data_IF_643378072620
#
_entry.id   IF_643378072620
#
_cell.length_a   1.000
_cell.length_b   1.000
_cell.length_c   1.000
_cell.angle_alpha   90.00
_cell.angle_beta   90.00
_cell.angle_gamma   90.00
#
_symmetry.space_group_name_H-M   'P 1'
#
loop_
_entity.id
_entity.type
_entity.pdbx_description
1 polymer ?
#
# COMPACT_ATOMS: atom_id res chain seq x y z
N UNK A 1 18.24 -12.52 -11.66
CA UNK A 1 17.86 -12.08 -12.81
C UNK A 1 17.06 -11.22 -13.84
N UNK A 2 17.30 -10.97 -14.69
CA UNK A 2 16.69 -9.55 -15.07
C UNK A 2 15.14 -10.55 -15.93
N UNK A 3 13.92 -9.83 -15.13
CA UNK A 3 12.53 -10.60 -15.56
C UNK A 3 12.02 -10.20 -16.38
N UNK A 4 11.51 -11.06 -16.78
CA UNK A 4 10.67 -10.69 -18.18
C UNK A 4 9.55 -11.15 -17.89
N UNK A 5 8.17 -10.23 -18.70
CA UNK A 5 6.81 -10.46 -17.89
C UNK A 5 6.36 -11.64 -18.45
N UNK A 6 6.63 -12.13 -19.48
CA UNK A 6 6.00 -13.77 -20.11
C UNK A 6 6.56 -14.77 -19.21
N UNK A 7 7.57 -14.57 -18.21
CA UNK A 7 7.97 -15.71 -17.31
C UNK A 7 7.02 -15.62 -16.37
N UNK A 8 6.81 -17.30 -15.75
CA UNK A 8 6.13 -17.61 -14.77
C UNK A 8 6.67 -17.62 -12.98
N UNK A 9 6.19 -17.28 -12.36
CA UNK A 9 7.04 -16.74 -11.31
C UNK A 9 7.83 -18.15 -10.62
N UNK A 10 8.98 -17.80 -10.33
CA UNK A 10 9.37 -19.34 -9.65
C UNK A 10 8.57 -19.56 -8.50
N UNK A 11 8.52 -20.81 -8.13
CA UNK A 11 7.60 -21.55 -6.89
C UNK A 11 8.56 -21.15 -5.95
N UNK A 12 9.77 -21.62 -6.18
CA UNK A 12 10.63 -20.87 -4.62
C UNK A 12 10.70 -19.71 -4.42
N UNK A 13 9.87 -18.59 -5.32
CA UNK A 13 10.04 -17.28 -4.77
C UNK A 13 8.55 -17.17 -3.61
N UNK A 14 7.41 -17.76 -4.70
CA UNK A 14 6.03 -17.89 -3.43
C UNK A 14 6.19 -18.51 -2.84
N UNK A 15 7.04 -19.41 -2.23
CA UNK A 15 7.34 -20.30 -0.95
C UNK A 15 7.62 -20.33 -0.08
N UNK A 16 8.80 -18.81 -0.45
CA UNK A 16 9.67 -18.10 0.68
C UNK A 16 9.10 -17.48 1.84
N UNK A 17 7.66 -16.61 1.73
CA UNK A 17 6.51 -16.01 2.70
C UNK A 17 5.86 -16.81 3.35
N UNK A 18 5.43 -17.73 3.13
CA UNK A 18 4.93 -19.04 3.40
C UNK A 18 6.22 -19.97 4.98
N UNK A 19 7.43 -19.90 4.42
CA UNK A 19 8.46 -19.88 5.33
C UNK A 19 8.46 -19.01 6.75
N UNK A 20 8.60 -17.97 6.18
CA UNK A 20 8.86 -16.87 7.12
C UNK A 20 7.96 -16.72 7.72
N UNK A 21 7.19 -16.70 7.75
CA UNK A 21 5.58 -16.55 8.15
C UNK A 21 4.49 -17.72 8.89
N UNK A 22 5.60 -19.36 8.94
CA UNK A 22 4.92 -20.34 8.96
C UNK A 22 4.10 -20.43 10.35
N UNK A 23 4.51 -19.80 11.05
CA UNK A 23 4.00 -20.34 12.97
C UNK A 23 3.91 -18.61 13.41
N UNK A 24 3.31 -17.72 12.05
CA UNK A 24 2.66 -16.40 12.58
C UNK A 24 0.89 -16.59 12.29
N UNK A 25 0.31 -16.57 13.12
CA UNK A 25 -1.13 -16.66 13.02
C UNK A 25 -2.05 -15.48 12.74
N UNK A 26 -1.53 -14.11 12.51
CA UNK A 26 -1.38 -13.40 12.08
C UNK A 26 -1.17 -12.03 10.71
N UNK A 27 -0.48 -13.37 10.45
CA UNK A 27 0.01 -13.25 8.95
C UNK A 27 -1.43 -13.45 7.65
N UNK A 28 -1.40 -12.87 6.67
CA UNK A 28 -2.36 -12.82 5.95
C UNK A 28 -1.44 -13.34 4.48
N UNK A 29 -1.79 -14.58 4.17
CA UNK A 29 -1.01 -14.69 2.82
C UNK A 29 -0.85 -14.00 1.51
N UNK A 30 -0.12 -14.02 0.80
CA UNK A 30 -0.31 -13.62 -0.87
C UNK A 30 -0.75 -14.33 -1.29
N UNK A 31 -1.62 -13.53 -2.62
CA UNK A 31 -2.73 -14.61 -3.42
C UNK A 31 -1.03 -14.69 -4.81
N UNK A 32 -0.75 -15.78 -4.65
CA UNK A 32 -0.15 -16.68 -6.28
C UNK A 32 -0.51 -15.60 -7.07
N UNK A 33 -1.54 -15.72 -7.22
CA UNK A 33 -1.99 -14.47 -8.91
C UNK A 33 -1.99 -13.64 -8.90
N UNK A 34 -2.15 -12.85 -7.77
CA UNK A 34 -1.96 -11.24 -7.85
C UNK A 34 -0.54 -11.39 -8.10
N UNK A 35 -0.13 -11.92 -7.60
CA UNK A 35 1.71 -11.76 -7.78
C UNK A 35 2.40 -12.29 -9.26
N UNK A 36 1.46 -13.24 -9.55
CA UNK A 36 1.63 -13.25 -11.03
C UNK A 36 1.00 -12.15 -11.71
N UNK A 37 -0.07 -11.59 -12.01
CA UNK A 37 -0.24 -10.54 -12.60
C UNK A 37 0.26 -9.00 -12.20
N UNK A 38 0.73 -8.76 -11.44
CA UNK A 38 1.47 -7.96 -10.90
C UNK A 38 3.04 -8.00 -11.70
N UNK A 39 3.29 -9.42 -12.05
CA UNK A 39 4.53 -9.54 -12.91
C UNK A 39 5.04 -9.49 -14.12
N UNK A 40 3.25 -9.52 -14.89
CA UNK A 40 3.30 -10.19 -16.28
C UNK A 40 3.10 -8.61 -16.73
N UNK A 41 2.75 -8.57 -18.23
CA UNK A 41 2.91 -7.56 -19.41
C UNK A 41 1.54 -6.78 -18.85
N UNK A 42 0.51 -7.51 -18.19
CA UNK A 42 -0.70 -6.65 -17.47
C UNK A 42 -0.19 -5.20 -17.05
N UNK A 43 0.70 -5.30 -16.39
CA UNK A 43 1.54 -4.26 -15.07
C UNK A 43 2.19 -3.12 -16.19
N UNK A 44 1.29 -1.83 -16.41
CA UNK A 44 2.03 -0.83 -17.12
C UNK A 44 3.11 -0.32 -16.81
N UNK A 45 3.87 -0.96 -15.48
CA UNK A 45 5.16 -0.51 -14.92
C UNK A 45 6.06 -1.22 -16.37
N UNK A 46 5.62 -2.78 -17.08
CA UNK A 46 6.56 -2.81 -17.53
C UNK A 46 6.33 -2.23 -19.53
N UNK A 47 6.21 -1.45 -19.53
CA UNK A 47 6.02 -0.20 -21.12
C UNK A 47 7.25 0.33 -20.86
N UNK A 48 7.75 0.27 -19.66
CA UNK A 48 9.23 1.36 -19.96
C UNK A 48 10.11 0.55 -18.93
N UNK A 49 9.26 0.15 -17.64
CA UNK A 49 10.63 -0.38 -16.44
C UNK A 49 10.70 -1.84 -17.01
N UNK A 50 11.85 -1.88 -16.12
CA UNK A 50 12.55 -3.09 -16.02
C UNK A 50 12.47 -4.00 -14.19
N UNK A 51 12.32 -4.75 -13.85
CA UNK A 51 12.52 -6.04 -12.91
C UNK A 51 13.70 -6.48 -13.18
N UNK A 52 14.09 -7.03 -11.48
CA UNK A 52 14.92 -8.17 -11.51
C UNK A 52 14.21 -9.03 -10.16
N UNK A 53 14.44 -10.50 -10.27
CA UNK A 53 13.72 -11.31 -9.55
C UNK A 53 14.79 -12.55 -9.08
N UNK A 54 14.76 -12.73 -7.77
CA UNK A 54 15.64 -14.28 -7.44
C UNK A 54 15.05 -14.36 -6.02
N UNK A 55 16.01 -15.49 -5.42
CA UNK A 55 15.69 -15.95 -4.29
C UNK A 55 17.52 -16.61 -3.70
N UNK A 56 17.30 -16.48 -2.78
CA UNK A 56 18.91 -16.78 -2.27
C UNK A 56 18.26 -18.21 -1.51
N UNK A 57 18.30 -19.35 -2.29
CA UNK A 57 18.29 -20.80 -1.49
C UNK A 57 16.58 -20.96 -1.02
N UNK A 58 16.31 -21.45 0.00
CA UNK A 58 14.77 -21.22 0.81
C UNK A 58 15.13 -19.79 1.83
N UNK A 59 16.05 -18.85 1.85
CA UNK A 59 16.09 -17.86 2.96
C UNK A 59 15.71 -16.96 2.61
N UNK A 60 15.43 -16.52 1.34
CA UNK A 60 15.39 -14.98 0.76
C UNK A 60 14.75 -14.99 -0.51
N UNK A 61 14.00 -14.12 -1.08
CA UNK A 61 13.47 -13.27 -1.89
C UNK A 61 13.78 -11.82 -1.88
N UNK A 62 13.73 -11.56 -3.27
CA UNK A 62 13.92 -10.02 -3.55
C UNK A 62 13.52 -9.89 -4.71
N UNK A 63 12.22 -8.82 -5.38
CA UNK A 63 12.59 -8.32 -6.91
C UNK A 63 13.10 -6.71 -6.60
N UNK A 64 14.12 -6.62 -7.76
CA UNK A 64 14.25 -5.13 -8.14
C UNK A 64 13.23 -4.25 -8.87
N UNK A 65 13.54 -3.10 -9.17
CA UNK A 65 12.57 -2.27 -10.15
C UNK A 65 13.15 -1.10 -10.29
N UNK A 66 13.28 -1.17 -11.84
CA UNK A 66 14.25 0.34 -12.42
C UNK A 66 13.43 0.61 -13.69
N UNK A 67 13.16 2.48 -13.76
CA UNK A 67 12.75 2.92 -14.36
C UNK A 67 13.23 4.33 -14.96
N UNK A 68 13.58 4.93 -16.77
CA UNK A 68 14.47 5.46 -16.62
C UNK A 68 14.06 6.81 -16.55
N UNK A 69 12.66 6.98 -15.71
CA UNK A 69 12.20 8.22 -15.92
C UNK A 69 11.99 8.56 -13.88
N UNK A 70 12.06 7.54 -13.53
CA UNK A 70 12.05 7.70 -12.16
C UNK A 70 13.23 8.10 -11.42
N UNK A 71 13.13 9.75 -10.99
CA UNK A 71 14.23 10.25 -10.34
C UNK A 71 13.37 10.48 -8.58
N UNK A 72 14.69 10.60 -8.15
CA UNK A 72 14.00 11.26 -6.51
C UNK A 72 15.54 11.90 -5.85
N UNK A 73 15.51 13.33 -5.47
CA UNK A 73 16.03 14.09 -5.65
C UNK A 73 17.53 14.54 -6.87
N UNK A 74 16.56 14.74 -8.20
CA UNK A 74 17.60 14.29 -9.33
C UNK A 74 18.46 13.28 -9.77
N UNK A 75 18.35 12.12 -8.69
CA UNK A 75 18.91 11.07 -9.12
C UNK A 75 18.20 9.90 -9.56
N UNK A 76 18.90 8.96 -10.75
CA UNK A 76 17.92 8.25 -10.94
C UNK A 76 18.25 7.16 -9.82
N UNK A 77 16.91 6.42 -9.69
CA UNK A 77 16.88 5.06 -8.57
C UNK A 77 16.27 4.31 -8.92
N UNK A 78 16.59 3.07 -8.32
CA UNK A 78 15.78 1.34 -8.10
C UNK A 78 15.24 1.45 -6.60
N UNK A 79 14.11 0.07 -6.70
CA UNK A 79 13.26 -0.14 -5.93
C UNK A 79 13.80 -1.14 -5.66
N UNK A 80 13.99 -1.72 -4.05
CA UNK A 80 13.41 -2.98 -3.62
C UNK A 80 11.81 -3.62 -3.27
N UNK A 81 11.62 -4.33 -3.90
CA UNK A 81 10.38 -5.20 -3.04
C UNK A 81 10.25 -6.36 -2.40
N UNK A 82 8.66 -6.78 -2.67
CA UNK A 82 8.67 -8.45 -2.66
C UNK A 82 9.62 -8.88 -1.36
N UNK A 83 10.73 -7.91 -0.67
CA UNK A 83 11.42 -8.81 0.07
C UNK A 83 10.98 -9.43 1.14
N UNK A 84 11.32 -10.77 1.09
CA UNK A 84 11.11 -11.42 2.28
C UNK A 84 12.26 -12.28 2.87
N UNK A 85 12.44 -12.53 4.02
CA UNK A 85 13.54 -13.06 4.72
C UNK A 85 13.52 -14.12 6.23
N UNK A 86 14.06 -15.04 6.34
CA UNK A 86 14.20 -15.88 7.54
C UNK A 86 15.81 -14.57 7.90
N UNK A 87 15.88 -15.12 9.06
CA UNK A 87 16.56 -13.70 9.91
C UNK A 87 17.74 -14.46 9.78
N UNK A 88 18.61 -14.47 8.28
CA UNK A 88 19.72 -14.87 7.35
C UNK A 88 20.74 -13.93 7.29
N UNK A 89 21.50 -13.04 7.82
CA UNK A 89 22.07 -12.07 7.60
C UNK A 89 22.38 -12.40 6.03
N UNK A 90 23.47 -13.63 6.27
CA UNK A 90 24.35 -14.14 4.52
C UNK A 90 23.70 -14.40 3.76
N UNK A 91 22.35 -14.96 3.85
CA UNK A 91 21.54 -15.03 2.30
C UNK A 91 21.16 -13.49 1.63
N UNK A 92 21.12 -12.78 3.06
CA UNK A 92 20.55 -11.23 2.61
C UNK A 92 21.80 -10.81 1.74
N UNK A 93 23.24 -11.06 2.55
CA UNK A 93 24.01 -10.38 1.86
C UNK A 93 24.57 -10.68 0.47
N UNK A 94 24.73 -11.40 -0.11
CA UNK A 94 24.27 -12.24 -1.30
C UNK A 94 23.56 -11.57 -2.17
N UNK A 95 22.12 -11.81 -1.38
CA UNK A 95 20.99 -11.45 -2.92
C UNK A 95 21.10 -10.16 -2.94
N UNK A 96 21.04 -9.58 -1.78
CA UNK A 96 21.54 -7.51 -2.15
C UNK A 96 22.35 -7.56 -3.10
N UNK A 97 23.50 -8.05 -2.77
CA UNK A 97 24.70 -7.34 -3.47
C UNK A 97 24.52 -7.79 -5.12
N UNK A 98 23.89 -9.18 -5.80
CA UNK A 98 23.16 -9.17 -6.81
C UNK A 98 22.50 -8.36 -7.40
N UNK A 99 21.68 -7.79 -6.69
CA UNK A 99 20.08 -6.73 -6.93
C UNK A 99 21.12 -5.34 -6.99
N UNK A 100 22.21 -4.83 -6.26
CA UNK A 100 22.61 -3.63 -6.37
C UNK A 100 23.60 -3.83 -7.72
N UNK A 101 24.22 -4.73 -7.78
CA UNK A 101 24.97 -4.69 -9.15
C UNK A 101 23.93 -4.79 -10.23
N UNK A 102 22.59 -5.25 -10.34
CA UNK A 102 22.08 -5.33 -11.50
C UNK A 102 21.10 -3.48 -11.39
N UNK A 103 20.95 -2.96 -10.40
CA UNK A 103 20.07 -1.54 -10.62
C UNK A 103 21.68 -1.21 -11.18
N UNK A 104 22.82 -0.79 -10.45
CA UNK A 104 23.93 -0.35 -11.38
C UNK A 104 24.02 -0.25 -12.45
N UNK A 105 24.03 -1.81 -12.87
CA UNK A 105 23.94 -1.43 -14.24
C UNK A 105 22.68 -1.22 -15.21
N UNK A 106 21.56 -0.71 -14.85
CA UNK A 106 20.42 0.31 -15.34
C UNK A 106 20.80 1.35 -15.05
N UNK A 107 21.43 2.17 -14.35
CA UNK A 107 21.89 3.54 -14.25
C UNK A 107 21.58 4.35 -12.94
N UNK A 108 21.19 3.19 -12.11
CA UNK A 108 20.15 3.49 -10.74
C UNK A 108 21.70 4.02 -9.47
N UNK A 109 21.60 5.43 -9.28
CA UNK A 109 22.92 5.51 -7.98
C UNK A 109 22.22 5.76 -6.81
N UNK A 110 21.08 5.53 -6.63
CA UNK A 110 20.79 5.25 -5.17
C UNK A 110 19.50 3.50 -4.93
N UNK A 111 19.03 3.22 -3.92
CA UNK A 111 18.11 2.37 -3.66
C UNK A 111 17.29 3.03 -2.71
N UNK A 112 16.23 2.38 -3.05
CA UNK A 112 15.10 3.27 -2.06
C UNK A 112 14.21 1.78 -1.87
N UNK A 113 13.68 1.18 -0.48
CA UNK A 113 12.76 0.53 -0.41
C UNK A 113 12.57 -0.32 1.09
N UNK A 114 11.42 -1.28 1.54
CA UNK A 114 10.97 -2.16 0.38
C UNK A 114 9.71 -1.03 -0.34
N UNK A 115 9.28 -1.12 -1.90
CA UNK A 115 8.29 -0.61 -2.55
C UNK A 115 7.95 -1.55 -3.73
N UNK A 116 6.94 -1.88 -3.44
CA UNK A 116 6.49 -3.15 -4.65
C UNK A 116 5.93 -2.23 -6.03
N UNK A 117 6.76 -2.07 -6.71
CA UNK A 117 6.52 -1.07 -8.65
C UNK A 117 6.30 0.38 -7.59
N UNK A 118 5.34 0.60 -7.09
CA UNK A 118 4.85 1.95 -6.82
C UNK A 118 4.79 1.88 -5.55
N UNK A 119 4.61 3.32 -4.74
CA UNK A 119 4.05 3.29 -3.31
C UNK A 119 2.05 3.12 -3.61
N UNK A 120 1.65 2.68 -4.83
CA UNK A 120 0.17 2.47 -4.36
C UNK A 120 0.38 0.82 -4.45
N UNK A 121 1.21 0.27 -4.30
CA UNK A 121 1.84 -1.22 -4.10
C UNK A 121 2.28 -1.22 -2.37
N UNK A 122 2.54 -2.36 -1.96
CA UNK A 122 2.97 -2.66 -0.59
C UNK A 122 4.63 -1.61 -0.72
N UNK A 123 4.74 -0.89 0.15
CA UNK A 123 5.88 -0.24 0.71
C UNK A 123 6.26 0.29 2.48
N UNK A 124 7.76 0.21 2.85
CA UNK A 124 8.02 0.25 4.08
C UNK A 124 7.78 -0.76 4.93
N UNK A 125 8.48 -0.84 5.75
CA UNK A 125 8.51 -1.63 7.12
C UNK A 125 8.07 -1.40 8.18
N UNK A 126 7.62 -2.10 9.17
CA UNK A 126 7.31 -1.45 10.33
C UNK A 126 8.28 -1.98 11.52
N UNK A 127 8.36 -0.86 12.34
CA UNK A 127 9.39 -1.10 12.96
C UNK A 127 8.79 -1.07 14.91
N UNK A 128 7.94 -1.12 14.58
CA UNK A 128 7.13 -1.37 16.67
C UNK A 128 5.94 -2.27 16.34
N UNK A 129 5.38 -1.77 17.23
CA UNK A 129 3.94 -2.77 17.91
C UNK A 129 3.94 -4.28 16.98
N UNK A 130 5.21 -5.37 17.03
CA UNK A 130 4.65 -6.42 16.28
C UNK A 130 4.05 -7.33 17.62
N UNK A 131 3.30 -6.93 18.50
CA UNK A 131 1.99 -7.75 19.00
C UNK A 131 1.08 -7.42 18.65
N UNK A 132 0.55 -6.41 17.66
CA UNK A 132 -0.38 -6.62 16.75
C UNK A 132 -0.65 -7.15 15.82
N UNK A 133 -1.93 -7.53 15.30
CA UNK A 133 -1.90 -8.40 13.67
C UNK A 133 -1.91 -7.38 12.56
N UNK A 134 -1.97 -7.85 11.48
CA UNK A 134 -1.90 -6.82 10.13
C UNK A 134 -3.08 -6.35 9.96
N UNK A 135 -2.83 -5.32 9.85
CA UNK A 135 -3.90 -3.94 9.51
C UNK A 135 -4.01 -4.04 7.84
N UNK A 136 -4.58 -3.94 7.61
CA UNK A 136 -5.52 -4.05 6.29
C UNK A 136 -4.39 -2.82 5.41
N UNK A 137 -3.68 -3.33 4.58
CA UNK A 137 -2.67 -2.14 3.56
C UNK A 137 -1.88 -1.42 4.39
N UNK A 138 -1.27 -1.81 5.57
CA UNK A 138 -0.45 -1.44 6.51
C UNK A 138 0.63 -2.48 6.30
N UNK A 139 2.23 -1.87 6.08
CA UNK A 139 3.52 -2.87 6.48
C UNK A 139 2.99 -4.35 7.25
N UNK A 140 3.73 -5.06 7.38
CA UNK A 140 4.01 -6.42 7.95
C UNK A 140 4.66 -7.14 7.54
N UNK A 141 5.72 -7.40 8.43
CA UNK A 141 7.44 -8.21 8.67
C UNK A 141 7.63 -8.54 9.97
N UNK A 142 8.55 -9.36 10.16
CA UNK A 142 9.11 -9.69 11.11
C UNK A 142 9.90 -8.61 12.00
N UNK A 143 10.05 -8.91 13.51
CA UNK A 143 11.03 -7.78 13.74
C UNK A 143 12.60 -7.27 13.45
N UNK A 144 13.18 -8.54 13.19
CA UNK A 144 14.64 -8.41 12.81
C UNK A 144 14.89 -7.81 11.41
N UNK A 145 13.36 -6.99 10.33
CA UNK A 145 14.05 -6.68 9.33
C UNK A 145 14.74 -5.70 9.64
N UNK A 146 14.32 -4.64 10.42
CA UNK A 146 15.34 -3.47 10.54
C UNK A 146 17.00 -3.69 10.51
N UNK A 147 16.60 -4.63 11.49
CA UNK A 147 18.38 -4.81 11.70
C UNK A 147 19.46 -5.74 10.25
N UNK A 148 18.94 -6.10 9.91
CA UNK A 148 18.96 -6.70 8.32
C UNK A 148 19.62 -6.03 7.45
N UNK A 149 18.70 -5.00 7.55
CA UNK A 149 18.81 -3.95 6.63
C UNK A 149 19.72 -2.51 6.82
N UNK A 150 20.06 -2.43 8.43
CA UNK A 150 20.95 -1.85 8.67
C UNK A 150 22.16 -2.26 8.60
N UNK A 151 22.27 -4.02 8.82
CA UNK A 151 23.55 -4.93 8.54
C UNK A 151 23.79 -4.48 6.67
N UNK A 152 23.23 -4.39 6.12
CA UNK A 152 23.88 -4.18 4.90
C UNK A 152 23.59 -3.14 4.21
N UNK A 153 23.56 -2.23 5.02
CA UNK A 153 24.45 -0.72 4.83
C UNK A 153 23.53 0.12 4.64
N UNK A 154 22.09 -0.24 4.73
CA UNK A 154 20.59 0.72 4.34
C UNK A 154 20.59 1.36 5.36
N UNK A 155 20.26 2.59 5.56
CA UNK A 155 19.60 3.55 6.51
C UNK A 155 18.17 4.13 6.18
N UNK A 156 17.30 4.86 7.20
CA UNK A 156 16.12 5.58 7.13
C UNK A 156 16.02 6.02 6.21
N UNK A 157 15.15 6.52 5.28
CA UNK A 157 14.93 7.33 4.57
C UNK A 157 13.50 8.10 4.51
N UNK A 158 12.58 7.89 5.18
CA UNK A 158 11.56 8.55 5.50
C UNK A 158 10.65 7.79 6.67
N UNK A 159 10.23 8.40 7.59
CA UNK A 159 9.13 7.72 8.74
C UNK A 159 8.17 7.93 8.70
N UNK A 160 7.12 6.98 8.33
CA UNK A 160 5.73 7.28 8.82
C UNK A 160 4.95 7.09 9.84
N UNK A 161 4.31 7.26 10.44
CA UNK A 161 3.31 7.28 11.97
C UNK A 161 1.89 7.25 11.49
N UNK A 162 1.50 5.62 12.04
CA UNK A 162 0.20 5.45 12.77
C UNK A 162 -0.43 6.14 13.76
N UNK A 163 -1.45 6.59 13.83
CA UNK A 163 -1.71 6.75 14.82
C UNK A 163 -3.64 6.06 15.26
N UNK A 164 -2.91 5.49 16.34
CA UNK A 164 -4.17 4.54 17.35
C UNK A 164 -4.93 5.43 18.49
N UNK A 165 -6.14 5.08 18.36
CA UNK A 165 -6.70 5.82 19.85
C UNK A 165 -8.05 4.26 19.80
N UNK A 166 -8.14 4.24 21.36
CA UNK A 166 -9.54 3.45 21.73
C UNK A 166 -10.54 3.99 21.95
N UNK A 167 -10.27 5.32 22.37
CA UNK A 167 -11.09 6.29 23.08
C UNK A 167 -11.95 7.63 21.64
N UNK A 168 -12.38 6.45 20.72
CA UNK A 168 -13.34 7.52 19.75
C UNK A 168 -13.89 8.23 20.33
N UNK A 169 -14.87 7.74 21.44
CA UNK A 169 -16.34 8.96 21.80
C UNK A 169 -15.31 10.30 22.53
N UNK A 170 -14.41 10.07 23.27
CA UNK A 170 -13.62 11.30 23.72
C UNK A 170 -12.76 12.06 22.50
N UNK A 171 -12.27 10.90 21.55
CA UNK A 171 -11.69 12.09 20.25
C UNK A 171 -12.71 12.73 19.49
N UNK A 172 -14.17 12.47 19.52
CA UNK A 172 -15.42 13.20 18.93
C UNK A 172 -15.73 14.52 19.85
N UNK A 173 -15.86 14.15 21.16
CA UNK A 173 -15.93 15.06 21.68
C UNK A 173 -14.73 16.46 22.07
N UNK A 174 -13.32 15.79 21.92
CA UNK A 174 -12.38 16.72 21.54
C UNK A 174 -11.92 17.46 20.29
N UNK A 175 -12.56 17.28 19.55
CA UNK A 175 -12.30 17.06 17.74
C UNK A 175 -13.37 17.33 17.40
N UNK A 176 -14.57 17.53 18.26
CA UNK A 176 -16.03 17.73 17.39
C UNK A 176 -16.50 18.70 16.63
N UNK A 177 -16.97 18.26 15.67
CA UNK A 177 -17.00 19.10 14.61
C UNK A 177 -17.19 20.82 14.77
N UNK A 178 -16.06 21.70 13.92
CA UNK A 178 -16.07 22.69 14.26
C UNK A 178 -17.63 23.23 13.50
N UNK A 179 -18.62 23.60 14.05
CA UNK A 179 -19.97 23.51 13.57
C UNK A 179 -20.08 25.48 13.11
N UNK A 180 -19.06 26.61 12.77
CA UNK A 180 -19.22 27.35 12.40
C UNK A 180 -18.15 27.25 11.07
N UNK A 181 -17.53 26.41 11.13
CA UNK A 181 -16.62 25.50 9.53
C UNK A 181 -18.00 25.20 8.53
N UNK A 182 -18.21 24.17 9.18
CA UNK A 182 -19.33 23.42 7.90
C UNK A 182 -19.99 24.38 7.98
N UNK A 183 -20.49 25.17 8.75
CA UNK A 183 -21.98 26.39 8.15
C UNK A 183 -21.26 27.15 7.08
N UNK A 184 -20.23 27.47 7.39
CA UNK A 184 -19.41 28.50 6.39
C UNK A 184 -18.79 27.88 4.88
N UNK A 185 -18.41 26.51 4.94
CA UNK A 185 -18.32 25.81 4.08
C UNK A 185 -19.80 25.17 3.17
N UNK A 186 -20.79 25.53 3.85
CA UNK A 186 -22.39 25.18 3.28
C UNK A 186 -22.63 26.62 2.85
N UNK A 187 -23.04 27.87 3.29
CA UNK A 187 -23.01 28.82 2.62
C UNK A 187 -22.09 28.96 1.24
N UNK A 188 -20.51 28.66 1.21
CA UNK A 188 -19.68 28.83 0.12
C UNK A 188 -20.20 27.64 -0.74
N UNK A 189 -21.21 27.42 -0.72
CA UNK A 189 -21.88 25.58 -1.44
C UNK A 189 -20.88 24.48 -1.72
N UNK A 190 -20.27 24.27 -0.53
CA UNK A 190 -19.62 23.31 -0.40
C UNK A 190 -21.15 22.15 -0.09
N UNK A 191 -20.60 20.70 -0.72
CA UNK A 191 -21.37 19.42 -0.14
C UNK A 191 -20.57 18.56 0.57
N UNK A 192 -20.66 18.46 1.89
CA UNK A 192 -19.95 16.95 2.72
C UNK A 192 -21.53 16.00 2.46
N UNK A 193 -20.84 15.06 2.15
CA UNK A 193 -21.73 13.67 1.74
C UNK A 193 -20.46 12.25 2.71
N UNK A 194 -21.65 11.19 2.27
CA UNK A 194 -20.96 9.91 2.71
C UNK A 194 -20.23 9.48 1.49
N UNK A 195 -19.37 8.91 1.59
CA UNK A 195 -18.64 8.35 0.18
C UNK A 195 -19.57 6.95 -0.01
N UNK A 196 -20.70 7.03 -0.89
CA UNK A 196 -21.17 5.50 -1.06
C UNK A 196 -20.39 5.17 -2.39
N UNK A 197 -20.25 3.21 -2.44
CA UNK A 197 -20.00 2.67 -3.45
C UNK A 197 -20.89 3.30 -4.89
N UNK A 198 -21.53 4.07 -4.69
CA UNK A 198 -22.79 4.11 -5.83
C UNK A 198 -21.64 5.92 -6.44
N UNK A 199 -21.38 6.46 -5.70
CA UNK A 199 -20.69 7.76 -5.17
C UNK A 199 -19.43 7.65 -6.07
N UNK A 200 -18.78 6.22 -5.26
CA UNK A 200 -17.19 6.23 -5.85
C UNK A 200 -17.07 5.99 -7.35
N UNK A 201 -17.79 4.94 -7.78
CA UNK A 201 -18.38 4.47 -9.02
C UNK A 201 -18.60 5.79 -9.75
N UNK A 202 -19.50 6.55 -9.85
CA UNK A 202 -19.46 7.99 -10.54
C UNK A 202 -18.07 8.90 -10.47
N UNK A 203 -17.82 9.01 -9.72
CA UNK A 203 -16.56 10.23 -9.38
C UNK A 203 -15.00 9.20 -9.96
N UNK A 204 -15.19 7.96 -10.39
CA UNK A 204 -13.89 7.40 -10.56
C UNK A 204 -13.59 7.40 -11.78
N UNK A 205 -13.29 8.56 -12.62
CA UNK A 205 -12.62 9.15 -13.20
C UNK A 205 -11.90 10.49 -13.34
N UNK A 206 -12.80 11.30 -11.93
CA UNK A 206 -11.90 12.55 -11.24
C UNK A 206 -11.06 11.72 -9.92
N UNK A 207 -11.18 10.54 -9.64
CA UNK A 207 -10.20 9.86 -8.54
C UNK A 207 -9.10 10.07 -8.65
N UNK A 208 -8.48 9.75 -10.33
CA UNK A 208 -6.79 9.31 -10.36
C UNK A 208 -6.77 10.90 -10.31
N UNK A 209 -6.89 11.98 -11.14
CA UNK A 209 -6.33 13.05 -11.33
C UNK A 209 -6.20 13.50 -9.76
N UNK A 210 -7.92 13.66 -9.00
CA UNK A 210 -7.16 13.69 -7.46
C UNK A 210 -6.52 13.17 -6.49
N UNK A 211 -6.26 12.14 -6.60
CA UNK A 211 -5.34 11.36 -5.78
C UNK A 211 -3.62 11.66 -6.61
N UNK A 212 -3.60 11.95 -7.81
CA UNK A 212 -2.45 12.37 -8.13
C UNK A 212 -2.01 13.84 -8.20
N UNK A 213 -2.85 14.48 -7.78
CA UNK A 213 -3.02 16.03 -7.05
C UNK A 213 -2.40 16.05 -5.29
N UNK A 214 -3.12 15.64 -4.69
CA UNK A 214 -2.80 15.30 -3.24
C UNK A 214 -1.50 14.50 -2.94
N UNK A 215 -0.69 13.77 -3.48
CA UNK A 215 0.02 12.93 -3.36
C UNK A 215 1.60 13.14 -4.11
N UNK A 216 1.47 13.22 -5.79
CA UNK A 216 2.50 13.99 -6.41
C UNK A 216 3.88 14.50 -5.97
N UNK A 217 3.54 15.03 -4.65
CA UNK A 217 4.75 15.69 -3.83
C UNK A 217 5.21 14.96 -2.77
N UNK A 218 4.35 13.43 -2.74
CA UNK A 218 5.28 12.25 -1.72
C UNK A 218 6.31 11.80 -2.10
N UNK A 219 7.21 11.42 -0.82
CA UNK A 219 8.42 10.47 -1.44
C UNK A 219 7.78 9.36 -2.17
N UNK A 220 8.98 9.58 -3.21
CA UNK A 220 8.61 8.09 -4.10
C UNK A 220 7.46 7.91 -4.99
N UNK A 221 6.66 9.26 -4.84
CA UNK A 221 4.93 8.79 -5.45
C UNK A 221 5.43 8.80 -7.03
N UNK A 222 4.93 7.67 -7.65
CA UNK A 222 5.03 7.53 -9.20
C UNK A 222 3.62 7.21 -9.83
N UNK A 223 2.94 8.36 -10.42
CA UNK A 223 2.04 7.78 -11.03
C UNK A 223 2.09 6.88 -12.09
N UNK A 224 0.65 5.88 -11.86
CA UNK A 224 0.73 5.22 -12.54
C UNK A 224 -0.58 4.84 -13.54
N UNK A 225 -0.97 6.06 -14.11
CA UNK A 225 -2.29 6.10 -14.87
C UNK A 225 -3.38 6.41 -14.87
N UNK A 226 -4.19 6.74 -15.37
CA UNK A 226 -6.02 6.70 -15.17
C UNK A 226 -6.48 5.06 -15.46
N UNK A 227 -5.99 4.41 -16.27
CA UNK A 227 -6.70 3.44 -16.63
C UNK A 227 -6.09 2.18 -15.73
N UNK A 228 -5.08 2.30 -15.20
CA UNK A 228 -4.32 1.35 -14.33
C UNK A 228 -4.92 1.23 -12.97
N UNK A 229 -4.99 3.05 -12.61
CA UNK A 229 -6.03 3.20 -11.42
C UNK A 229 -7.40 3.15 -11.44
N UNK A 230 -7.74 3.16 -12.54
CA UNK A 230 -9.58 2.42 -12.58
C UNK A 230 -9.26 0.46 -11.90
N UNK A 231 -8.36 0.45 -13.42
CA UNK A 231 -8.54 -1.68 -12.92
C UNK A 231 -8.15 -1.97 -11.17
N UNK A 232 -7.18 -1.56 -10.90
CA UNK A 232 -6.47 -1.63 -9.44
C UNK A 232 -7.57 -1.37 -8.54
N UNK A 233 -8.44 0.11 -8.52
CA UNK A 233 -9.51 0.55 -7.85
C UNK A 233 -11.03 0.89 -7.92
N UNK A 234 -11.61 0.45 -9.10
CA UNK A 234 -12.75 0.08 -9.40
C UNK A 234 -13.64 -0.94 -7.97
N UNK A 235 -13.08 -1.76 -7.73
CA UNK A 235 -13.45 -2.69 -7.05
C UNK A 235 -13.16 -2.50 -5.43
N UNK A 236 -12.91 -1.41 -4.69
CA UNK A 236 -12.30 -1.14 -4.15
C UNK A 236 -13.93 -0.43 -3.34
N UNK A 237 -14.71 0.24 -3.92
CA UNK A 237 -16.43 0.52 -3.70
C UNK A 237 -17.23 -0.69 -2.98
N UNK A 238 -16.57 -1.89 -2.98
CA UNK A 238 -17.28 -2.64 -2.23
C UNK A 238 -16.81 -3.12 -0.63
N UNK A 239 -15.14 -2.51 -0.53
CA UNK A 239 -14.18 -2.81 0.70
C UNK A 239 -14.59 -1.70 1.65
N UNK A 240 -14.91 -0.77 1.24
CA UNK A 240 -14.76 0.77 2.28
C UNK A 240 -15.95 0.61 3.28
N UNK A 241 -15.60 1.53 4.68
CA UNK A 241 -16.72 1.34 5.63
C UNK A 241 -17.15 2.58 4.61
N UNK A 242 -18.49 2.58 4.98
CA UNK A 242 -19.15 3.60 3.95
C UNK A 242 -19.90 4.69 5.46
N UNK A 243 -19.95 4.22 6.63
CA UNK A 243 -20.01 5.30 7.71
C UNK A 243 -18.90 6.05 7.68
N UNK A 244 -17.73 5.95 7.86
CA UNK A 244 -16.09 6.57 8.00
C UNK A 244 -16.09 6.85 6.77
N UNK A 245 -15.93 6.67 5.35
CA UNK A 245 -16.03 7.30 4.27
C UNK A 245 -16.48 8.54 3.74
N UNK A 246 -16.36 9.61 3.66
CA UNK A 246 -16.86 11.10 3.16
C UNK A 246 -15.89 11.51 2.42
N UNK A 247 -17.05 12.46 1.54
CA UNK A 247 -16.40 13.32 -0.03
C UNK A 247 -16.55 14.78 0.51
N UNK A 248 -16.10 15.35 0.20
CA UNK A 248 -16.57 16.63 -0.07
C UNK A 248 -16.54 17.21 -2.00
N UNK A 249 -17.93 17.49 -2.37
CA UNK A 249 -17.99 18.07 -3.50
C UNK A 249 -17.85 19.94 -3.32
N UNK A 250 -17.26 20.23 -4.16
CA UNK A 250 -16.86 21.66 -4.29
C UNK A 250 -18.77 22.24 -4.87
N UNK A 251 -18.52 23.27 -5.48
CA UNK A 251 -19.92 23.99 -5.45
C UNK A 251 -20.15 24.16 -7.29
N UNK A 252 -19.23 23.74 -8.16
CA UNK A 252 -18.98 22.70 -8.60
C UNK A 252 -19.59 21.30 -9.04
N UNK A 253 -19.76 20.91 -8.34
CA UNK A 253 -19.65 19.06 -8.38
C UNK A 253 -18.53 18.20 -8.52
N UNK A 254 -17.62 19.49 -8.76
CA UNK A 254 -16.17 18.68 -8.75
C UNK A 254 -15.88 17.76 -7.27
N UNK A 255 -15.09 16.90 -7.17
CA UNK A 255 -14.45 16.11 -5.61
C UNK A 255 -13.41 17.53 -5.14
N UNK A 256 -13.63 18.01 -3.69
CA UNK A 256 -12.91 19.16 -3.46
C UNK A 256 -11.81 17.93 -2.67
N UNK A 257 -12.41 16.96 -1.76
CA UNK A 257 -11.64 16.33 -0.82
C UNK A 257 -12.56 15.01 -0.85
N UNK A 258 -11.78 13.92 -0.19
CA UNK A 258 -12.24 12.19 -0.01
C UNK A 258 -11.32 12.28 1.30
N UNK A 259 -12.11 11.56 2.25
CA UNK A 259 -11.60 10.60 3.63
C UNK A 259 -11.82 9.13 2.88
N UNK A 260 -11.29 7.83 3.12
CA UNK A 260 -11.23 6.47 2.83
C UNK A 260 -10.92 5.92 4.31
N UNK A 261 -12.34 5.32 4.85
CA UNK A 261 -11.98 4.62 6.13
C UNK A 261 -12.05 2.79 5.68
N UNK A 262 -11.67 2.34 6.21
CA UNK A 262 -11.92 1.00 5.90
C UNK A 262 -12.33 0.60 7.26
N UNK A 263 -12.81 -0.96 7.45
CA UNK A 263 -12.73 -1.88 8.90
C UNK A 263 -11.05 -2.95 8.48
N UNK A 264 -10.71 -2.86 9.51
CA UNK A 264 -9.61 -3.90 9.90
C UNK A 264 -10.38 -5.44 10.10
N UNK A 265 -10.29 -5.64 8.47
CA UNK A 265 -10.28 -7.22 8.07
C UNK A 265 -9.09 -7.84 8.16
N UNK A 266 -8.20 -7.89 9.32
CA UNK A 266 -7.40 -8.75 9.62
C UNK A 266 -7.66 -9.86 10.59
N UNK A 267 -8.75 -9.86 11.10
CA UNK A 267 -8.70 -11.35 11.88
C UNK A 267 -9.84 -12.00 10.91
N UNK A 268 -10.48 -11.76 9.55
CA UNK A 268 -10.94 -12.33 8.98
C UNK A 268 -10.19 -13.23 7.88
N UNK A 269 -8.76 -12.64 7.71
CA UNK A 269 -8.02 -12.46 6.64
C UNK A 269 -6.66 -13.82 6.98
N UNK A 270 -6.48 -13.43 8.68
CA UNK A 270 -5.23 -13.86 8.83
C UNK A 270 -4.97 -15.76 8.77
N UNK A 271 -3.85 -16.29 8.27
CA UNK A 271 -3.73 -17.58 8.27
C UNK A 271 -4.27 -18.79 9.64
N UNK A 272 -4.22 -17.74 10.91
CA UNK A 272 -5.28 -18.42 12.24
C UNK A 272 -6.11 -18.65 12.24
N UNK A 273 -7.04 -18.16 11.37
CA UNK A 273 -8.72 -18.18 10.97
C UNK A 273 -8.80 -19.57 10.40
N UNK A 274 -9.88 -20.22 11.39
CA UNK A 274 -10.22 -21.60 10.58
C UNK A 274 -10.32 -21.42 9.41
N UNK A 275 -11.31 -20.41 9.03
CA UNK A 275 -12.04 -20.38 7.57
C UNK A 275 -11.42 -18.76 6.99
N UNK A 276 -10.99 -18.44 6.61
CA UNK A 276 -9.80 -17.10 6.16
C UNK A 276 -9.99 -16.96 4.86
N UNK A 277 -10.77 -15.43 4.63
CA UNK A 277 -11.26 -14.89 3.69
C UNK A 277 -10.49 -14.51 2.58
N UNK A 278 -10.55 -14.78 1.24
CA UNK A 278 -9.59 -14.35 0.26
C UNK A 278 -10.12 -12.46 0.25
N UNK A 279 -8.78 -11.98 0.45
CA UNK A 279 -9.01 -10.85 0.52
C UNK A 279 -9.65 -10.17 -0.91
N UNK A 280 -9.63 -10.98 -2.27
CA UNK A 280 -10.07 -10.63 -3.37
C UNK A 280 -11.86 -10.62 -3.43
N UNK A 281 -12.59 -11.07 -2.27
CA UNK A 281 -14.07 -11.15 -2.07
C UNK A 281 -14.22 -10.90 -0.58
N UNK A 282 -13.80 -9.80 -0.20
CA UNK A 282 -14.13 -8.73 0.57
C UNK A 282 -15.24 -7.67 0.24
N UNK A 283 -16.31 -8.08 0.98
CA UNK A 283 -17.37 -7.07 0.65
C UNK A 283 -17.94 -6.52 1.66
N UNK A 284 -18.17 -5.09 2.23
CA UNK A 284 -18.33 -4.20 3.23
C UNK A 284 -19.76 -5.04 4.04
N UNK A 285 -20.84 -5.26 3.37
CA UNK A 285 -22.11 -5.19 3.73
C UNK A 285 -22.03 -6.84 4.46
N UNK A 286 -21.22 -7.74 3.79
CA UNK A 286 -20.95 -9.06 4.33
C UNK A 286 -19.84 -9.21 5.71
N UNK A 287 -18.91 -8.83 5.71
CA UNK A 287 -17.80 -9.75 6.10
C UNK A 287 -17.74 -8.21 7.45
N UNK A 288 -18.15 -7.02 7.53
CA UNK A 288 -17.98 -5.98 8.29
C UNK A 288 -19.00 -7.02 9.71
N UNK A 289 -20.10 -7.17 9.44
CA UNK A 289 -20.91 -7.94 10.95
C UNK A 289 -19.90 -9.54 11.23
N UNK A 290 -19.15 -9.60 10.71
CA UNK A 290 -18.73 -11.09 11.20
C UNK A 290 -17.08 -10.71 11.96
N UNK A 291 -16.93 -9.08 12.21
CA UNK A 291 -16.22 -8.48 13.17
C UNK A 291 -16.65 -8.52 14.43
N UNK A 292 -16.14 -9.08 15.64
CA UNK A 292 -16.45 -9.01 16.88
C UNK A 292 -16.43 -7.51 17.47
N UNK A 293 -14.83 -7.25 17.34
CA UNK A 293 -14.47 -6.08 17.41
C UNK A 293 -13.63 -5.13 16.37
N UNK A 294 -14.57 -4.28 15.76
CA UNK A 294 -14.18 -3.59 14.50
C UNK A 294 -13.12 -2.49 14.91
N UNK A 295 -11.87 -2.47 13.98
CA UNK A 295 -11.46 -1.31 13.85
C UNK A 295 -11.52 -0.46 12.65
N UNK A 296 -11.86 0.74 13.17
CA UNK A 296 -11.85 2.02 11.81
C UNK A 296 -10.11 1.96 11.01
N UNK A 297 -9.85 1.99 9.69
CA UNK A 297 -9.00 2.79 9.54
C UNK A 297 -9.05 3.59 8.94
N UNK A 298 -8.75 4.83 9.66
CA UNK A 298 -8.55 5.98 8.28
C UNK A 298 -7.14 5.81 7.31
N UNK A 299 -7.59 5.37 6.03
CA UNK A 299 -6.34 5.13 5.08
C UNK A 299 -6.05 5.90 4.50
N UNK A 300 -6.55 6.62 3.76
CA UNK A 300 -6.56 8.31 3.25
C UNK A 300 -7.52 9.51 3.36
N UNK A 301 -6.68 10.24 3.45
CA UNK A 301 -7.45 11.91 3.58
C UNK A 301 -6.73 12.78 2.56
N UNK A 302 -7.49 13.82 1.74
CA UNK A 302 -6.70 14.45 0.82
C UNK A 302 -7.70 15.63 0.61
N UNK A 303 -7.29 16.46 0.34
CA UNK A 303 -7.87 17.91 -0.23
C UNK A 303 -6.94 18.59 -0.99
N UNK A 304 -7.61 18.75 -2.28
CA UNK A 304 -7.27 19.17 -3.57
C UNK A 304 -6.34 20.71 -2.81
N UNK A 305 -5.14 20.95 -3.32
CA UNK A 305 -4.80 21.95 -3.23
C UNK A 305 -5.07 23.42 -3.17
N UNK A 306 -6.26 23.48 -4.04
CA UNK A 306 -7.08 24.79 -4.63
C UNK A 306 -7.91 25.08 -3.61
N UNK A 307 -8.15 23.83 -2.63
CA UNK A 307 -8.86 24.47 -1.55
C UNK A 307 -8.74 23.98 0.01
N UNK A 308 -7.33 24.08 0.27
CA UNK A 308 -6.56 24.38 1.47
C UNK A 308 -6.62 25.14 2.08
N UNK A 309 -6.96 25.27 2.99
CA UNK A 309 -6.61 27.14 4.08
C UNK A 309 -6.39 26.72 5.24
#
# INVERSE_FOLDING_TARGET
>A
MQWQPSNEIPASFLEIPKRVYRDDPLWIPEDPQQVAVAFSSLNPFFEGGKAWLQTEGNDCRLAGFYTPTLNIDDESVAFFGYWESTNNQESNQRLFREFELWAAKQGAKRIYGPINFSTFGNYRIRLDHFDKGYFTGEPYNPSYYQSLLEQLGYSEAINYYSIFSQQVGQLANRFGPKQDTLALAKEEGFQLQLLTPELWREKLDELYPFVDAIFSENFAYTGIGANAFKAAFSSLSNKFCQHTSLAVLAPNGSLASCLLGFPDYGPLLCQGNENPINPLQLDFKKHFPLLECPTALGKTVGVLPDYRR
#
